data_IF_666508071511
#
_entry.id   IF_666508071511
#
_cell.length_a   1.000
_cell.length_b   1.000
_cell.length_c   1.000
_cell.angle_alpha   90.00
_cell.angle_beta   90.00
_cell.angle_gamma   90.00
#
_symmetry.space_group_name_H-M   'P 1'
#
loop_
_entity.id
_entity.type
_entity.pdbx_description
1 polymer ?
#
# COMPACT_ATOMS: atom_id res chain seq x y z
N UNK A 1 -8.69 17.81 8.56
CA UNK A 1 -7.82 17.93 8.39
C UNK A 1 -7.10 16.40 8.97
N UNK A 2 -6.93 15.49 8.49
CA UNK A 2 -6.07 14.69 8.86
C UNK A 2 -4.76 15.09 9.27
N UNK A 3 -4.85 14.06 10.73
CA UNK A 3 -3.66 14.33 11.51
C UNK A 3 -2.82 12.66 11.07
N UNK A 4 -1.82 12.99 10.58
CA UNK A 4 -0.95 11.72 10.23
C UNK A 4 0.22 11.85 11.43
N UNK A 5 -0.16 10.59 12.12
CA UNK A 5 1.16 10.62 13.24
C UNK A 5 1.93 9.84 12.50
N UNK A 6 3.41 9.61 12.54
CA UNK A 6 4.00 8.95 11.67
C UNK A 6 4.69 8.03 12.81
N UNK A 7 4.44 6.65 12.54
CA UNK A 7 5.00 5.13 13.15
C UNK A 7 5.54 4.75 11.85
N UNK A 8 6.46 4.77 11.72
CA UNK A 8 7.86 4.36 10.77
C UNK A 8 7.12 4.21 9.24
N UNK A 9 7.22 5.38 8.36
CA UNK A 9 7.46 5.95 7.01
C UNK A 9 6.59 5.63 5.94
N UNK A 10 5.71 4.71 6.53
CA UNK A 10 4.28 4.95 6.20
C UNK A 10 3.30 5.50 6.57
N UNK A 11 2.09 5.70 5.87
CA UNK A 11 1.22 6.64 6.22
C UNK A 11 0.01 5.33 6.44
N UNK A 12 -0.62 6.19 7.25
CA UNK A 12 -2.63 5.73 7.55
C UNK A 12 -3.62 6.50 6.84
N UNK A 13 -4.50 6.03 5.82
CA UNK A 13 -5.53 6.37 5.29
C UNK A 13 -6.47 6.16 5.89
N UNK A 14 -7.71 7.41 6.57
CA UNK A 14 -8.93 7.36 7.26
C UNK A 14 -9.88 7.06 5.58
N UNK A 15 -10.47 6.24 6.21
CA UNK A 15 -11.02 5.16 4.99
C UNK A 15 -12.68 4.83 5.64
N UNK A 16 -13.81 4.78 4.55
CA UNK A 16 -14.77 3.90 5.38
C UNK A 16 -14.50 2.38 5.47
N UNK A 17 -15.36 1.95 6.66
CA UNK A 17 -15.06 0.72 6.64
C UNK A 17 -15.08 -0.38 5.31
N UNK A 18 -14.47 -1.29 5.03
CA UNK A 18 -14.57 -2.25 3.75
C UNK A 18 -14.44 -1.40 2.87
N UNK A 19 -13.99 -0.06 2.78
CA UNK A 19 -13.35 0.72 1.62
C UNK A 19 -12.45 -0.18 0.64
N UNK A 20 -12.78 -0.22 -0.71
CA UNK A 20 -11.86 -0.73 -1.83
C UNK A 20 -10.27 -0.15 -1.75
N UNK A 21 -9.28 -0.92 -1.33
CA UNK A 21 -7.96 -0.20 -1.92
C UNK A 21 -7.39 -1.17 -3.09
N UNK A 22 -7.33 0.21 -3.40
CA UNK A 22 -7.00 -0.05 -5.17
C UNK A 22 -5.26 0.09 -5.20
N UNK A 23 -4.90 -0.22 -6.35
CA UNK A 23 -3.62 -0.37 -6.96
C UNK A 23 -3.16 0.85 -7.38
N UNK A 24 -2.16 2.12 -6.83
CA UNK A 24 -1.73 3.84 -6.90
C UNK A 24 -1.55 3.34 -8.91
N UNK A 25 -0.72 2.45 -8.95
CA UNK A 25 0.07 2.23 -10.43
C UNK A 25 -0.16 1.08 -10.46
N UNK A 26 0.47 0.77 -12.26
CA UNK A 26 1.01 -0.37 -12.28
C UNK A 26 1.75 -1.17 -11.86
N UNK A 27 1.85 -2.52 -11.42
CA UNK A 27 2.75 -3.14 -10.64
C UNK A 27 3.06 -4.97 -10.90
N UNK A 28 3.57 -5.92 -10.20
CA UNK A 28 3.86 -7.27 -10.16
C UNK A 28 3.60 -7.16 -8.52
N UNK A 29 2.79 -8.06 -8.12
CA UNK A 29 2.44 -8.61 -6.90
C UNK A 29 3.70 -9.63 -6.48
N UNK A 30 4.48 -9.21 -5.58
CA UNK A 30 5.32 -9.60 -5.18
C UNK A 30 4.85 -9.88 -3.57
N UNK A 31 4.35 -9.95 -3.08
CA UNK A 31 3.55 -10.52 -1.98
C UNK A 31 1.88 -10.55 -1.82
N UNK A 32 1.10 -10.94 -1.52
CA UNK A 32 -0.27 -11.37 -0.97
C UNK A 32 -0.50 -12.02 -0.04
N UNK A 33 -1.00 -11.50 1.30
CA UNK A 33 -0.73 -11.89 2.32
C UNK A 33 -0.85 -11.42 3.99
N UNK A 34 -0.56 -11.78 4.82
CA UNK A 34 -0.76 -11.73 6.57
C UNK A 34 0.51 -10.58 6.73
N UNK A 35 0.97 -9.29 6.78
CA UNK A 35 2.03 -8.79 7.03
C UNK A 35 2.29 -8.29 8.67
N UNK A 36 3.39 -8.84 9.25
CA UNK A 36 3.21 -8.57 10.57
C UNK A 36 2.72 -7.16 11.08
N UNK A 37 1.98 -7.12 11.88
CA UNK A 37 1.40 -5.62 12.59
C UNK A 37 0.57 -5.02 11.55
N UNK A 38 0.52 -5.41 10.15
CA UNK A 38 -0.39 -4.45 9.39
C UNK A 38 -1.77 -5.37 8.88
N UNK A 39 -2.26 -6.42 9.43
CA UNK A 39 -2.85 -7.02 9.25
C UNK A 39 -2.93 -8.10 7.59
N UNK A 40 -4.15 -7.65 6.48
CA UNK A 40 -3.79 -8.06 5.46
C UNK A 40 -2.75 -7.09 4.52
N UNK A 41 -2.06 -7.74 3.50
CA UNK A 41 -1.49 -6.59 2.87
C UNK A 41 -1.30 -6.97 1.68
N UNK A 42 -0.47 -6.15 0.60
CA UNK A 42 0.07 -6.49 -1.06
C UNK A 42 0.70 -5.89 -0.83
N UNK A 43 2.40 -6.82 -1.70
CA UNK A 43 3.37 -5.46 -2.24
C UNK A 43 3.18 -5.65 -3.75
N UNK A 44 3.62 -4.23 -4.10
CA UNK A 44 3.58 -3.96 -5.35
C UNK A 44 5.16 -3.89 -6.33
N UNK A 45 5.84 -4.45 -6.86
CA UNK A 45 6.98 -3.78 -7.64
C UNK A 45 6.50 -2.91 -8.95
N UNK A 46 6.95 -2.38 -9.21
CA UNK A 46 6.41 -0.47 -9.96
C UNK A 46 7.85 -0.93 -10.82
N UNK A 47 9.13 -1.41 -10.60
CA UNK A 47 10.30 -1.72 -11.02
C UNK A 47 11.37 -0.56 -10.25
N UNK A 48 11.37 0.85 -9.89
CA UNK A 48 12.02 1.50 -9.41
C UNK A 48 11.82 1.73 -8.29
N UNK A 49 10.54 1.29 -7.82
CA UNK A 49 9.78 1.05 -6.40
C UNK A 49 8.94 0.23 -5.75
N UNK A 50 9.06 0.10 -4.28
CA UNK A 50 7.77 -1.24 -4.56
C UNK A 50 6.70 -0.05 -3.54
N UNK A 51 5.37 -0.52 -3.67
CA UNK A 51 4.12 -0.04 -2.98
C UNK A 51 3.54 -0.91 -1.87
N UNK A 52 3.93 -0.91 -0.96
CA UNK A 52 3.25 -1.49 0.24
C UNK A 52 2.08 -1.45 0.96
N UNK A 53 0.38 -1.91 0.55
CA UNK A 53 -0.72 -1.63 0.62
C UNK A 53 -1.22 -2.49 1.85
N UNK A 54 -1.54 -2.21 3.01
CA UNK A 54 -1.86 -3.24 4.27
C UNK A 54 -2.93 -2.54 4.80
N UNK A 55 -3.50 -2.94 6.28
CA UNK A 55 -4.44 -3.09 7.00
C UNK A 55 -5.99 -3.16 5.96
N UNK A 56 -5.72 -4.80 5.31
CA UNK A 56 -6.96 -5.11 4.62
C UNK A 56 -7.40 -6.59 5.44
N UNK A 57 -8.56 -6.37 5.14
CA UNK A 57 -9.34 -7.40 5.51
C UNK A 57 -9.50 -8.86 4.68
N UNK A 58 -9.25 -8.41 3.60
CA UNK A 58 -9.09 -9.52 2.23
C UNK A 58 -8.03 -8.78 1.30
N UNK A 59 -7.63 -9.79 0.82
CA UNK A 59 -6.94 -10.07 -0.83
C UNK A 59 -7.30 -10.44 -1.87
N UNK A 60 -7.73 -9.53 -2.80
CA UNK A 60 -8.15 -9.75 -4.03
C UNK A 60 -7.29 -10.31 -5.55
N UNK A 61 -6.12 -10.39 -5.24
CA UNK A 61 -5.17 -10.53 -6.35
C UNK A 61 -3.99 -11.43 -6.03
N UNK A 62 -3.98 -12.56 -6.72
CA UNK A 62 -2.58 -13.47 -6.38
C UNK A 62 -1.40 -12.81 -6.81
N UNK A 63 -0.58 -13.78 -6.06
CA UNK A 63 0.83 -13.35 -6.22
C UNK A 63 1.68 -13.87 -7.51
N UNK A 64 2.45 -12.95 -8.15
CA UNK A 64 2.74 -13.04 -9.25
C UNK A 64 1.79 -12.45 -10.85
N UNK A 65 0.36 -12.12 -9.93
CA UNK A 65 0.02 -11.26 -10.98
C UNK A 65 0.38 -9.90 -11.39
N UNK A 66 -0.33 -9.15 -12.65
CA UNK A 66 0.19 -7.92 -13.14
C UNK A 66 -1.00 -7.34 -12.49
N UNK A 67 -1.10 -5.71 -12.17
CA UNK A 67 -2.12 -4.69 -11.74
C UNK A 67 -1.83 -3.53 -12.99
N UNK A 68 -2.85 -3.34 -12.93
CA UNK A 68 -2.70 -1.53 -13.48
C UNK A 68 -3.60 -0.95 -12.46
N UNK A 69 -2.96 0.55 -12.41
CA UNK A 69 -3.54 1.49 -11.78
C UNK A 69 -4.96 1.66 -11.75
N UNK A 70 -5.57 1.87 -10.30
CA UNK A 70 -7.18 1.69 -9.91
C UNK A 70 -8.13 -0.20 -10.00
N UNK A 71 -6.93 -0.81 -9.87
CA UNK A 71 -7.25 -2.33 -9.78
C UNK A 71 -7.30 -2.48 -8.33
N UNK A 72 -8.44 -3.38 -7.95
CA UNK A 72 -8.96 -3.50 -6.84
C UNK A 72 -7.75 -4.44 -5.95
N UNK A 73 -7.32 -4.35 -5.17
CA UNK A 73 -6.09 -5.14 -4.39
C UNK A 73 -7.05 -5.76 -3.19
N UNK A 74 -7.68 -5.40 -2.76
CA UNK A 74 -8.63 -5.87 -1.46
C UNK A 74 -9.96 -4.79 -0.88
N UNK A 75 -10.01 -5.10 0.65
CA UNK A 75 -11.21 -4.15 1.39
C UNK A 75 -10.48 -3.85 2.61
N UNK A 76 -10.50 -2.95 3.28
CA UNK A 76 -9.88 -2.09 4.45
C UNK A 76 -10.57 -3.37 5.09
N UNK A 77 -9.77 -3.42 6.37
CA UNK A 77 -10.37 -4.42 7.46
C UNK A 77 -10.99 -3.85 8.32
N UNK A 78 -10.92 -2.59 8.48
CA UNK A 78 -11.18 -1.86 9.32
C UNK A 78 -11.73 0.26 8.71
N UNK A 79 -11.48 0.97 9.45
CA UNK A 79 -11.04 2.46 8.95
C UNK A 79 -10.26 2.94 8.84
N UNK A 80 -9.01 2.26 8.28
CA UNK A 80 -7.40 2.51 7.37
C UNK A 80 -7.44 1.59 6.78
N UNK A 81 -6.37 2.53 5.57
CA UNK A 81 -5.23 1.67 5.00
C UNK A 81 -3.80 2.52 5.07
N UNK A 82 -3.04 0.91 5.14
CA UNK A 82 -2.35 1.54 5.30
C UNK A 82 -1.25 1.50 3.98
N UNK A 83 -0.57 2.72 3.72
CA UNK A 83 0.17 2.63 2.46
C UNK A 83 1.33 3.34 2.91
N UNK A 84 2.92 2.60 1.93
CA UNK A 84 3.92 2.97 1.78
C UNK A 84 4.81 2.84 0.82
N UNK A 85 5.56 3.51 0.91
CA UNK A 85 6.70 3.53 -0.98
C UNK A 85 8.07 3.32 -0.63
N UNK A 86 8.79 2.08 -1.26
CA UNK A 86 9.91 1.69 -1.05
C UNK A 86 10.88 2.04 -1.86
N UNK A 87 12.00 2.73 -1.91
CA UNK A 87 12.96 2.60 -2.78
C UNK A 87 14.10 1.24 -3.15
N UNK A 88 14.21 0.82 -3.52
CA UNK A 88 15.46 -0.75 -4.31
C UNK A 88 16.37 -0.23 -3.61
N UNK A 89 17.03 -0.04 -2.39
CA UNK A 89 18.19 -0.04 -1.84
C UNK A 89 18.62 -1.16 -0.94
N UNK A 90 18.83 -2.34 -1.77
CA UNK A 90 19.24 -3.76 -1.57
C UNK A 90 17.64 -5.23 -1.28
N UNK A 91 18.10 -5.89 -0.79
CA UNK A 91 16.73 -6.87 -0.79
C UNK A 91 15.52 -6.24 0.58
N UNK A 92 14.46 -6.15 0.11
CA UNK A 92 13.32 -5.77 0.65
C UNK A 92 13.22 -3.81 0.21
N UNK A 93 14.21 -2.96 0.02
CA UNK A 93 13.98 -1.94 -0.12
C UNK A 93 13.85 -1.07 1.44
N UNK A 94 14.35 0.37 0.85
CA UNK A 94 14.25 1.38 2.16
C UNK A 94 12.80 2.14 2.08
N UNK A 95 11.75 2.26 3.03
CA UNK A 95 10.73 3.01 3.13
C UNK A 95 11.70 4.26 3.07
N UNK A 96 10.81 5.28 2.18
CA UNK A 96 10.56 6.56 2.04
C UNK A 96 9.07 7.40 2.48
N UNK A 97 9.24 8.62 2.95
CA UNK A 97 7.96 9.44 3.38
C UNK A 97 7.30 9.57 2.26
N UNK A 98 5.78 9.25 1.56
CA UNK A 98 5.54 9.15 0.66
C UNK A 98 4.56 10.63 0.69
N UNK A 99 4.40 11.30 2.35
CA UNK A 99 3.39 13.08 1.89
C UNK A 99 4.29 13.39 0.77
N UNK A 100 5.41 13.99 0.61
CA UNK A 100 5.88 15.13 -0.04
C UNK A 100 4.81 14.34 -1.85
N UNK A 101 5.32 13.54 -2.14
CA UNK A 101 4.26 12.68 -3.36
C UNK A 101 3.00 13.35 -3.63
N UNK A 102 2.48 13.15 -2.68
CA UNK A 102 1.27 13.53 -2.58
C UNK A 102 0.62 14.68 -2.00
N UNK A 103 1.26 15.30 -1.82
CA UNK A 103 1.54 17.20 -1.98
C UNK A 103 0.90 17.65 -3.00
N UNK A 104 1.54 16.82 -4.08
CA UNK A 104 1.70 17.44 -5.67
C UNK A 104 0.08 17.23 -6.20
N UNK A 105 -0.82 17.67 -5.68
CA UNK A 105 -2.42 17.45 -6.31
C UNK A 105 -2.87 18.82 -6.22
N UNK A 106 -2.40 20.45 -6.54
CA UNK A 106 -2.86 21.47 -7.07
C UNK A 106 -3.49 21.02 -8.28
#
# INVERSE_FOLDING_TARGET
RSKAVLSRRGIDLEVATRAPALAPARGLVTYAGPIRGLEQGVILDHGDYLTVIAKLGDVGVPLGATVEAGDRLGRAARHRVYFEIRIEVGPGGMPIDPEPLLATSH
#
